data_IF_900836039718
#
_entry.id   IF_900836039718
#
_cell.length_a   1.000
_cell.length_b   1.000
_cell.length_c   1.000
_cell.angle_alpha   90.00
_cell.angle_beta   90.00
_cell.angle_gamma   90.00
#
_symmetry.space_group_name_H-M   'P 1'
#
loop_
_entity.id
_entity.type
_entity.pdbx_description
1 polymer ?
#
# COMPACT_ATOMS: atom_id res chain seq x y z
N UNK A 1 -31.71 -0.35 -1.55
CA UNK A 1 -31.69 -0.37 -0.51
C UNK A 1 -30.43 -1.66 -0.18
N UNK A 2 -30.48 -2.80 -1.45
CA UNK A 2 -29.69 -3.64 -1.27
C UNK A 2 -28.40 -3.12 -1.75
N UNK A 3 -28.36 -1.97 -2.88
CA UNK A 3 -27.19 -1.41 -2.73
C UNK A 3 -26.44 -0.15 -1.46
N UNK A 4 -27.42 0.10 -1.27
CA UNK A 4 -26.69 0.29 0.24
C UNK A 4 -26.08 -0.05 1.11
N UNK A 5 -26.65 -1.69 1.30
CA UNK A 5 -26.41 -2.53 2.26
C UNK A 5 -24.74 -3.02 1.77
N UNK A 6 -25.03 -3.39 0.64
CA UNK A 6 -23.55 -3.80 -0.39
C UNK A 6 -22.92 -2.23 -0.04
N UNK A 7 -22.82 -1.64 -0.50
CA UNK A 7 -21.49 -0.39 -0.34
C UNK A 7 -21.58 -0.46 0.69
N UNK A 8 -22.08 -0.65 2.03
CA UNK A 8 -21.46 -0.24 3.69
C UNK A 8 -20.73 -1.32 3.98
N UNK A 9 -20.93 -2.66 3.29
CA UNK A 9 -20.13 -3.84 3.18
C UNK A 9 -19.21 -3.61 2.89
N UNK A 10 -18.65 -3.23 1.55
CA UNK A 10 -17.82 -2.80 0.59
C UNK A 10 -16.75 -1.77 2.05
N UNK A 11 -17.29 -0.62 2.07
CA UNK A 11 -16.58 0.80 2.60
C UNK A 11 -15.97 0.45 4.12
N UNK A 12 -16.76 -0.72 4.63
CA UNK A 12 -16.13 -0.95 5.86
C UNK A 12 -14.84 -1.67 6.16
N UNK A 13 -15.03 -3.06 5.19
CA UNK A 13 -13.70 -3.56 4.65
C UNK A 13 -12.97 -2.73 4.48
N UNK A 14 -12.59 -1.70 3.57
CA UNK A 14 -11.97 -1.20 2.63
C UNK A 14 -11.15 -0.17 3.96
N UNK A 15 -11.92 0.21 4.91
CA UNK A 15 -11.53 1.47 5.95
C UNK A 15 -10.92 0.45 7.32
N UNK A 16 -11.17 -0.81 7.57
CA UNK A 16 -10.59 -2.01 8.38
C UNK A 16 -9.41 -2.64 7.70
N UNK A 17 -9.24 -2.54 6.32
CA UNK A 17 -7.78 -2.85 5.45
C UNK A 17 -6.52 -2.01 5.83
N UNK A 18 -7.30 -0.39 5.84
CA UNK A 18 -6.35 0.76 5.92
C UNK A 18 -5.69 0.59 7.42
N UNK A 19 -6.68 0.05 8.36
CA UNK A 19 -6.05 0.34 9.71
C UNK A 19 -5.50 -0.95 10.05
N UNK A 20 -5.36 -1.77 9.45
CA UNK A 20 -5.46 -3.60 10.06
C UNK A 20 -4.47 -4.24 9.86
N UNK A 21 -3.56 -4.12 8.56
CA UNK A 21 -2.80 -4.85 8.07
C UNK A 21 -1.59 -4.34 7.11
N UNK A 22 -0.62 -3.53 6.93
CA UNK A 22 0.29 -3.00 6.11
C UNK A 22 1.11 -4.12 4.91
N UNK A 23 0.83 -5.55 5.72
CA UNK A 23 1.31 -6.34 5.22
C UNK A 23 0.78 -7.05 4.21
N UNK A 24 -0.58 -7.00 4.14
CA UNK A 24 -1.51 -7.56 3.61
C UNK A 24 -2.29 -6.51 2.41
N UNK A 25 -1.75 -5.05 2.59
CA UNK A 25 -2.40 -4.21 1.73
C UNK A 25 -1.91 -4.21 0.15
N UNK A 26 -1.06 -4.90 -0.44
CA UNK A 26 -0.31 -5.42 -1.14
C UNK A 26 -1.38 -6.39 -2.10
N UNK A 27 -1.59 -7.04 -1.13
CA UNK A 27 -2.29 -8.68 -2.07
C UNK A 27 -3.72 -8.28 -2.10
N UNK A 28 -4.49 -7.04 -1.60
CA UNK A 28 -5.75 -6.61 -1.57
C UNK A 28 -5.85 -5.65 -2.48
N UNK A 29 -4.78 -4.63 -2.86
CA UNK A 29 -4.54 -4.06 -3.63
C UNK A 29 -4.42 -5.13 -5.33
N UNK A 30 -3.69 -5.84 -5.19
CA UNK A 30 -3.76 -6.51 -6.58
C UNK A 30 -5.34 -7.24 -6.93
N UNK A 31 -5.82 -7.66 -5.87
CA UNK A 31 -7.30 -8.63 -5.79
C UNK A 31 -8.05 -7.25 -6.41
N UNK A 32 -7.93 -6.38 -5.83
CA UNK A 32 -8.84 -5.52 -6.06
C UNK A 32 -8.65 -4.98 -7.49
N UNK A 33 -7.59 -4.46 -8.36
CA UNK A 33 -6.84 -4.56 -9.97
C UNK A 33 -7.29 -5.34 -10.54
N UNK A 34 -7.17 -6.75 -10.24
CA UNK A 34 -7.76 -8.34 -10.63
C UNK A 34 -8.82 -7.98 -10.73
N UNK A 35 -9.98 -7.75 -9.87
CA UNK A 35 -11.21 -7.59 -10.21
C UNK A 35 -12.07 -6.36 -11.03
N UNK A 36 -11.05 -5.13 -10.93
CA UNK A 36 -11.55 -4.09 -11.63
C UNK A 36 -11.22 -4.61 -13.36
N UNK A 37 -10.20 -5.28 -13.34
CA UNK A 37 -9.73 -5.83 -14.69
C UNK A 37 -10.95 -6.76 -15.39
N UNK A 38 -11.01 -7.83 -14.50
CA UNK A 38 -12.39 -9.03 -14.89
C UNK A 38 -13.47 -8.15 -15.39
N UNK A 39 -13.98 -7.09 -14.29
CA UNK A 39 -14.60 -6.06 -15.00
C UNK A 39 -15.10 -5.61 -15.68
N UNK A 40 -14.11 -4.95 -16.21
CA UNK A 40 -13.77 -4.34 -17.60
C UNK A 40 -13.78 -5.54 -18.77
N UNK A 41 -12.80 -6.36 -18.44
CA UNK A 41 -13.17 -7.71 -19.77
C UNK A 41 -14.32 -8.18 -20.07
N UNK A 42 -15.03 -8.57 -18.69
CA UNK A 42 -16.38 -8.99 -19.09
C UNK A 42 -17.36 -8.53 -19.71
N UNK A 43 -17.62 -6.60 -19.61
CA UNK A 43 -18.26 -5.80 -20.26
C UNK A 43 -17.70 -5.79 -22.04
N UNK A 44 -16.11 -5.94 -22.24
CA UNK A 44 -15.96 -6.09 -23.25
C UNK A 44 -16.40 -7.53 -24.38
N UNK A 45 -16.00 -8.21 -23.79
CA UNK A 45 -16.67 -9.52 -24.05
C UNK A 45 -18.14 -9.48 -24.44
N UNK A 46 -18.55 -9.66 -23.36
CA UNK A 46 -20.31 -9.28 -23.44
C UNK A 46 -21.18 -8.04 -24.19
N UNK A 47 -20.23 -7.05 -24.65
CA UNK A 47 -20.44 -5.93 -25.51
C UNK A 47 -22.03 -5.92 -26.30
N UNK A 48 -21.67 -7.24 -26.92
CA UNK A 48 -23.33 -7.00 -28.33
C UNK A 48 -24.29 -7.52 -26.99
N UNK A 49 -24.10 -8.45 -26.16
CA UNK A 49 -25.73 -8.97 -25.39
C UNK A 49 -25.89 -7.18 -23.60
N UNK A 50 -24.71 -6.91 -23.58
CA UNK A 50 -24.92 -5.71 -22.32
C UNK A 50 -26.43 -4.10 -23.25
N UNK A 51 -27.19 -4.42 -22.29
CA UNK A 51 -27.84 -2.79 -22.42
C UNK A 51 -26.45 -1.66 -22.30
N UNK A 52 -27.15 -0.46 -23.13
CA UNK A 52 -26.16 0.55 -22.62
C UNK A 52 -26.39 0.83 -20.64
N UNK A 53 -27.55 0.70 -20.41
CA UNK A 53 -27.58 0.83 -19.07
C UNK A 53 -26.32 0.04 -18.50
N UNK A 54 -26.73 -1.20 -18.62
CA UNK A 54 -25.46 -2.34 -17.91
C UNK A 54 -24.23 -1.42 -18.12
N UNK A 55 -23.91 -1.29 -19.20
CA UNK A 55 -22.64 -0.46 -19.80
C UNK A 55 -21.97 0.49 -18.79
N UNK A 56 -23.15 1.66 -18.71
CA UNK A 56 -23.04 2.60 -17.61
C UNK A 56 -22.95 2.27 -16.03
N UNK A 57 -23.27 1.10 -15.86
CA UNK A 57 -23.13 0.82 -14.58
C UNK A 57 -22.24 0.06 -14.37
N UNK A 58 -21.20 -0.53 -15.12
CA UNK A 58 -19.54 -1.23 -15.26
C UNK A 58 -18.90 0.17 -15.23
N UNK A 59 -18.90 0.89 -16.10
CA UNK A 59 -18.45 2.26 -16.33
C UNK A 59 -18.15 3.08 -14.89
N UNK A 60 -19.20 2.92 -14.33
CA UNK A 60 -19.70 3.62 -12.59
C UNK A 60 -18.37 2.65 -11.30
N UNK A 61 -19.06 1.83 -11.66
CA UNK A 61 -18.16 0.59 -10.70
C UNK A 61 -16.78 0.87 -10.97
N UNK A 62 -16.29 0.43 -12.52
CA UNK A 62 -14.88 0.92 -12.75
C UNK A 62 -14.09 2.09 -12.26
N UNK A 63 -14.97 3.53 -12.70
CA UNK A 63 -14.75 4.57 -11.70
C UNK A 63 -14.50 4.27 -10.48
N UNK A 64 -15.14 3.55 -9.47
CA UNK A 64 -15.66 4.12 -8.05
C UNK A 64 -14.13 3.02 -7.74
N UNK A 65 -13.99 1.86 -8.15
CA UNK A 65 -12.69 1.34 -8.30
C UNK A 65 -11.36 2.03 -8.52
N UNK A 66 -10.96 2.23 -9.75
CA UNK A 66 -10.11 3.36 -9.91
C UNK A 66 -9.55 4.61 -8.41
N UNK A 67 -10.77 4.73 -8.30
CA UNK A 67 -10.76 6.02 -7.16
C UNK A 67 -10.52 5.16 -5.85
N UNK A 68 -10.60 4.62 -5.20
CA UNK A 68 -10.22 3.35 -4.44
C UNK A 68 -8.75 2.93 -4.82
N UNK A 69 -8.51 2.11 -5.55
CA UNK A 69 -6.67 2.02 -5.97
C UNK A 69 -5.84 3.31 -5.70
N UNK A 70 -6.77 4.43 -6.25
CA UNK A 70 -5.39 5.72 -6.26
C UNK A 70 -5.67 6.40 -4.36
N UNK A 71 -7.21 6.19 -3.71
CA UNK A 71 -6.61 6.33 -2.29
C UNK A 71 -5.53 5.41 -1.70
N UNK A 72 -5.91 4.66 -2.18
CA UNK A 72 -5.73 3.05 -1.40
C UNK A 72 -3.66 3.40 -2.02
N UNK A 73 -3.23 3.81 -3.27
CA UNK A 73 -1.59 4.31 -2.83
C UNK A 73 -1.67 5.65 -2.72
N UNK A 74 -1.94 6.22 -2.36
CA UNK A 74 -2.19 7.55 -1.29
C UNK A 74 -1.75 7.01 -0.19
N UNK A 75 -2.69 6.60 0.90
CA UNK A 75 -2.09 6.01 1.78
C UNK A 75 -1.52 5.34 2.02
N UNK A 76 -0.90 4.43 0.83
CA UNK A 76 0.05 3.50 1.03
C UNK A 76 1.68 4.37 0.90
N UNK A 77 1.31 5.66 0.03
CA UNK A 77 2.85 6.26 -0.50
C UNK A 77 3.15 7.12 0.69
N UNK A 78 2.24 7.58 1.76
CA UNK A 78 2.00 8.42 3.33
C UNK A 78 3.16 7.47 3.86
N UNK A 79 2.82 6.55 4.38
CA UNK A 79 2.83 5.37 5.43
C UNK A 79 4.76 4.97 4.87
N UNK A 80 4.70 4.84 3.82
CA UNK A 80 6.34 4.59 3.15
C UNK A 80 7.23 5.60 3.58
N UNK A 81 6.69 7.02 3.69
CA UNK A 81 7.64 8.32 3.91
C UNK A 81 8.10 7.95 5.45
N UNK A 82 7.39 6.60 6.81
CA UNK A 82 7.55 6.72 8.33
C UNK A 82 8.30 5.90 8.27
N UNK A 83 8.79 5.06 7.31
CA UNK A 83 9.42 3.72 7.61
C UNK A 83 10.88 4.15 6.48
N UNK A 84 12.08 4.12 7.13
CA UNK A 84 13.17 3.88 6.26
C UNK A 84 13.77 2.48 6.10
N UNK A 85 13.28 1.29 6.19
CA UNK A 85 13.69 0.11 6.53
C UNK A 85 12.76 -0.45 5.55
N UNK A 86 11.12 -0.28 4.98
CA UNK A 86 10.58 -0.78 4.20
C UNK A 86 10.67 -0.46 2.75
N UNK A 87 11.45 0.62 2.55
CA UNK A 87 11.65 1.28 1.22
C UNK A 87 12.13 0.68 0.27
N UNK A 88 12.86 -0.39 0.19
CA UNK A 88 13.86 -1.09 -0.73
C UNK A 88 13.78 -2.04 -1.59
N UNK A 89 12.44 -2.82 -1.56
CA UNK A 89 12.70 -4.17 -3.48
C UNK A 89 11.25 -4.39 -3.53
N UNK A 90 10.09 -4.60 -3.11
CA UNK A 90 8.67 -4.94 -3.69
C UNK A 90 8.27 -4.02 -4.07
N UNK A 91 7.61 -2.36 -3.53
CA UNK A 91 6.62 -1.53 -4.16
C UNK A 91 6.54 -1.41 -5.28
N UNK A 92 7.50 -1.48 -5.97
CA UNK A 92 7.57 -0.96 -7.70
C UNK A 92 6.65 -1.38 -8.42
N UNK A 93 6.30 -2.74 -8.85
CA UNK A 93 5.63 -3.17 -9.56
C UNK A 93 4.43 -3.47 -9.02
N UNK A 94 4.07 -3.08 -7.51
CA UNK A 94 3.15 -2.80 -7.46
C UNK A 94 2.43 -1.73 -7.71
N UNK A 95 2.86 -0.45 -7.92
CA UNK A 95 2.48 1.08 -8.03
C UNK A 95 2.86 1.14 -9.51
N UNK A 96 3.18 0.61 -9.87
CA UNK A 96 3.50 0.41 -11.71
C UNK A 96 2.36 -0.38 -12.13
N UNK A 97 1.84 -1.85 -11.89
CA UNK A 97 0.42 -2.43 -11.57
C UNK A 97 -0.63 -1.70 -11.70
N UNK A 98 -0.60 -0.56 -10.33
CA UNK A 98 -1.88 -0.02 -10.36
C UNK A 98 -1.67 1.17 -11.13
N UNK A 99 -0.91 1.58 -11.77
CA UNK A 99 -0.87 2.48 -12.72
C UNK A 99 -1.14 2.45 -13.88
N UNK A 100 -0.63 1.81 -14.67
CA UNK A 100 -0.91 0.81 -15.74
C UNK A 100 -2.74 0.21 -15.83
N UNK A 101 -2.79 -0.42 -14.61
CA UNK A 101 -4.19 -0.54 -14.62
C UNK A 101 -5.32 0.37 -14.63
N UNK A 102 -5.40 1.79 -13.87
CA UNK A 102 -5.77 2.56 -13.50
C UNK A 102 -5.87 3.41 -15.12
N UNK A 103 -4.74 3.72 -16.06
CA UNK A 103 -4.90 3.93 -17.46
C UNK A 103 -5.64 3.49 -18.52
N UNK A 104 -5.39 1.99 -18.61
CA UNK A 104 -5.88 0.86 -19.24
C UNK A 104 -7.62 1.25 -18.97
N UNK A 105 -7.97 1.11 -17.42
CA UNK A 105 -9.59 1.45 -17.04
C UNK A 105 -10.23 2.60 -17.33
N UNK A 106 -8.89 3.57 -17.43
CA UNK A 106 -9.53 5.09 -18.15
C UNK A 106 -9.44 5.06 -19.63
N UNK A 107 -8.99 4.66 -19.88
CA UNK A 107 -8.85 4.45 -21.42
C UNK A 107 -10.17 3.65 -22.34
N UNK A 108 -10.24 2.82 -21.37
CA UNK A 108 -11.72 1.73 -21.64
C UNK A 108 -13.21 2.39 -21.21
N UNK A 109 -12.82 2.92 -20.26
CA UNK A 109 -14.31 4.20 -20.05
C UNK A 109 -14.11 5.54 -21.04
N UNK A 110 -13.06 5.63 -21.57
CA UNK A 110 -13.32 6.94 -22.58
C UNK A 110 -13.79 5.92 -24.17
N UNK A 111 -13.17 4.90 -24.55
CA UNK A 111 -13.76 3.87 -25.16
C UNK A 111 -15.08 3.44 -25.34
N UNK A 112 -15.47 3.24 -24.36
CA UNK A 112 -17.37 3.30 -24.17
C UNK A 112 -18.04 4.43 -24.26
N UNK A 113 -17.58 5.25 -23.81
CA UNK A 113 -18.41 6.47 -24.10
C UNK A 113 -18.29 7.00 -25.73
N UNK A 114 -17.12 6.53 -26.36
CA UNK A 114 -16.76 6.97 -27.30
C UNK A 114 -17.73 6.25 -28.43
N UNK A 115 -17.56 4.76 -28.18
CA UNK A 115 -18.73 3.74 -29.09
C UNK A 115 -19.49 3.54 -29.17
N UNK A 116 -20.36 4.26 -27.84
CA UNK A 116 -22.31 4.26 -27.52
C UNK A 116 -22.60 5.69 -27.80
N UNK A 117 -21.80 6.37 -28.83
CA UNK A 117 -22.08 7.23 -30.14
C UNK A 117 -22.86 6.54 -31.27
N UNK A 118 -22.33 5.35 -31.36
CA UNK A 118 -22.89 4.38 -32.88
C UNK A 118 -23.77 3.87 -32.25
N UNK A 119 -24.87 4.03 -33.10
CA UNK A 119 -26.02 3.50 -33.22
C UNK A 119 -26.17 1.61 -32.72
N UNK A 120 -25.36 1.19 -32.85
CA UNK A 120 -24.74 0.24 -32.78
C UNK A 120 -24.84 -0.69 -31.23
N UNK A 121 -25.03 -0.04 -30.24
CA UNK A 121 -24.65 -0.55 -29.08
C UNK A 121 -26.26 -1.25 -29.07
N UNK A 122 -26.41 -2.97 -29.24
CA UNK A 122 -27.78 -3.78 -29.29
C UNK A 122 -28.38 -3.78 -29.92
N UNK A 123 -28.96 -4.94 -30.00
CA UNK A 123 -30.30 -4.93 -30.73
C UNK A 123 -31.53 -4.11 -30.91
N UNK A 124 -31.46 -3.23 -29.45
CA UNK A 124 -32.58 -2.49 -29.35
C UNK A 124 -32.49 -0.91 -29.24
N UNK A 125 -31.80 -0.26 -30.41
CA UNK A 125 -31.66 0.73 -30.26
C UNK A 125 -32.91 1.58 -29.88
N UNK A 126 -34.14 1.52 -30.61
CA UNK A 126 -35.09 2.12 -30.50
C UNK A 126 -35.77 2.41 -29.00
N UNK A 127 -35.56 1.56 -27.91
CA UNK A 127 -35.55 2.29 -26.82
C UNK A 127 -34.86 2.78 -26.21
N UNK A 128 -33.45 3.64 -26.89
CA UNK A 128 -32.38 4.10 -26.35
C UNK A 128 -33.09 5.86 -25.70
N UNK A 129 -33.69 5.63 -26.21
CA UNK A 129 -34.10 7.41 -26.49
C UNK A 129 -34.65 7.84 -24.76
N UNK A 130 -35.16 6.75 -24.55
CA UNK A 130 -36.02 6.63 -23.11
C UNK A 130 -35.19 6.98 -21.85
N UNK A 131 -33.89 6.06 -21.72
CA UNK A 131 -32.63 6.15 -20.78
C UNK A 131 -32.37 7.64 -20.50
N UNK A 132 -32.43 7.92 -19.17
CA UNK A 132 -32.12 9.37 -18.54
C UNK A 132 -30.88 8.84 -17.55
N UNK A 133 -30.45 9.46 -18.02
CA UNK A 133 -28.61 9.71 -17.25
C UNK A 133 -29.12 10.21 -16.17
N UNK A 134 -28.66 10.10 -14.74
CA UNK A 134 -28.57 11.28 -13.61
C UNK A 134 -27.09 11.49 -13.66
N UNK A 135 -26.68 13.04 -13.71
CA UNK A 135 -25.11 13.65 -13.98
C UNK A 135 -25.67 14.81 -12.52
N UNK A 136 -25.14 14.78 -11.19
CA UNK A 136 -25.13 15.47 -10.15
C UNK A 136 -26.72 15.98 -9.73
N UNK A 137 -27.76 14.60 -9.98
CA UNK A 137 -29.42 14.83 -9.68
C UNK A 137 -29.60 15.63 -10.92
N UNK A 138 -29.26 16.06 -12.08
CA UNK A 138 -29.18 16.87 -13.06
C UNK A 138 -30.00 15.44 -13.87
N UNK A 139 -31.13 15.84 -14.77
CA UNK A 139 -31.55 14.81 -15.06
C UNK A 139 -31.19 15.07 -16.87
N UNK A 140 -29.83 14.32 -17.69
CA UNK A 140 -30.08 14.69 -18.93
C UNK A 140 -30.11 13.32 -20.04
N UNK A 141 -30.63 13.32 -20.92
CA UNK A 141 -30.78 12.34 -21.98
C UNK A 141 -29.40 11.10 -22.49
N UNK A 142 -29.09 10.41 -21.85
CA UNK A 142 -28.11 9.49 -21.84
C UNK A 142 -27.38 9.84 -23.21
N UNK A 143 -27.91 9.88 -24.10
CA UNK A 143 -27.74 9.34 -25.61
C UNK A 143 -27.10 11.28 -25.81
N UNK A 144 -27.71 12.31 -25.07
CA UNK A 144 -27.12 13.38 -25.65
C UNK A 144 -26.52 14.49 -24.83
N UNK A 145 -26.60 15.47 -23.91
CA UNK A 145 -25.74 16.39 -23.11
C UNK A 145 -25.17 15.37 -21.75
N UNK A 146 -26.49 14.33 -21.68
CA UNK A 146 -25.17 13.40 -20.29
C UNK A 146 -23.61 12.70 -20.88
N UNK A 147 -23.86 12.56 -22.27
CA UNK A 147 -22.58 11.67 -22.93
C UNK A 147 -21.36 12.65 -22.89
N UNK A 148 -22.10 13.91 -23.27
CA UNK A 148 -21.20 14.96 -23.45
C UNK A 148 -20.29 15.20 -22.15
N UNK A 149 -21.14 15.80 -21.46
CA UNK A 149 -20.94 15.79 -20.04
C UNK A 149 -20.15 14.42 -19.34
N UNK A 150 -20.46 13.39 -19.67
CA UNK A 150 -19.49 12.09 -19.42
C UNK A 150 -18.32 12.02 -20.46
N UNK A 151 -18.17 12.65 -21.52
CA UNK A 151 -17.07 12.36 -22.26
C UNK A 151 -15.96 13.56 -21.71
N UNK A 152 -16.43 14.70 -21.33
CA UNK A 152 -15.57 16.31 -20.89
C UNK A 152 -15.26 15.65 -19.09
N UNK A 153 -15.98 14.98 -18.55
CA UNK A 153 -15.61 15.19 -17.47
C UNK A 153 -14.17 13.60 -17.32
N UNK A 154 -14.67 12.56 -17.64
CA UNK A 154 -13.77 11.43 -17.98
C UNK A 154 -12.67 11.79 -18.80
N UNK A 155 -12.61 13.20 -19.57
CA UNK A 155 -11.47 13.40 -20.58
C UNK A 155 -10.28 14.24 -19.49
N UNK A 156 -11.00 15.06 -18.78
CA UNK A 156 -10.50 15.99 -17.98
C UNK A 156 -9.69 15.07 -16.88
N UNK A 157 -10.55 14.69 -16.32
CA UNK A 157 -10.07 13.26 -14.86
C UNK A 157 -8.71 12.42 -15.85
N UNK A 158 -8.77 11.95 -16.97
CA UNK A 158 -8.19 11.11 -17.16
C UNK A 158 -6.55 11.73 -17.80
N UNK A 159 -6.82 13.47 -18.41
CA UNK A 159 -5.79 14.36 -18.36
C UNK A 159 -4.91 14.24 -17.07
N UNK A 160 -6.35 14.54 -16.22
CA UNK A 160 -5.24 15.18 -14.88
C UNK A 160 -4.42 14.22 -14.20
N UNK A 161 -4.98 12.63 -14.12
CA UNK A 161 -4.20 11.13 -13.97
C UNK A 161 -2.61 10.98 -14.51
N UNK A 162 -2.93 11.38 -16.06
CA UNK A 162 -1.76 11.10 -17.12
C UNK A 162 -0.93 12.23 -16.30
N UNK A 163 -0.94 13.30 -16.29
CA UNK A 163 0.21 14.29 -15.71
C UNK A 163 0.43 14.25 -14.41
N UNK A 164 -0.31 13.81 -13.10
CA UNK A 164 0.19 13.34 -11.86
C UNK A 164 1.42 12.50 -11.92
N UNK A 165 0.50 10.96 -12.97
CA UNK A 165 1.39 10.06 -13.08
C UNK A 165 2.93 10.07 -13.65
N UNK A 166 2.76 10.88 -15.17
CA UNK A 166 3.87 11.74 -15.54
C UNK A 166 5.29 12.27 -14.69
N UNK A 167 4.32 13.48 -13.82
CA UNK A 167 4.89 13.69 -12.73
C UNK A 167 5.72 12.74 -11.45
N UNK A 168 5.07 12.01 -11.29
CA UNK A 168 5.45 10.76 -10.52
C UNK A 168 6.48 9.90 -10.85
N UNK A 169 6.54 9.70 -12.68
CA UNK A 169 7.39 8.97 -13.16
C UNK A 169 8.53 9.85 -13.57
N UNK A 170 8.71 11.02 -13.74
CA UNK A 170 9.41 11.76 -13.72
C UNK A 170 10.28 12.06 -12.71
N UNK A 171 9.49 12.30 -11.41
CA UNK A 171 10.49 12.43 -10.20
C UNK A 171 11.10 11.22 -9.73
N UNK A 172 10.57 10.03 -10.12
CA UNK A 172 11.31 8.95 -9.82
C UNK A 172 12.51 8.42 -10.51
N UNK A 173 12.45 9.23 -11.98
CA UNK A 173 13.96 8.58 -12.97
C UNK A 173 14.68 9.43 -12.38
N UNK A 174 14.73 10.79 -11.99
CA UNK A 174 15.34 12.10 -11.64
C UNK A 174 16.25 11.35 -10.12
N UNK A 175 15.31 10.80 -9.31
CA UNK A 175 16.00 10.49 -8.50
C UNK A 175 16.65 9.08 -8.36
N UNK A 176 16.29 8.25 -9.12
CA UNK A 176 17.26 7.29 -9.50
C UNK A 176 18.20 7.48 -10.42
N UNK A 177 18.06 8.55 -11.50
CA UNK A 177 19.38 8.94 -12.11
C UNK A 177 21.01 9.40 -10.78
N UNK A 178 20.36 10.45 -9.92
CA UNK A 178 21.18 10.80 -8.65
C UNK A 178 21.78 10.05 -8.28
N UNK A 179 21.20 8.80 -8.18
CA UNK A 179 21.41 7.37 -6.94
C UNK A 179 22.43 6.91 -7.07
N UNK A 180 22.69 6.51 -9.21
CA UNK A 180 23.01 5.75 -9.49
C UNK A 180 24.66 6.84 -9.59
N UNK A 181 24.52 7.71 -10.00
CA UNK A 181 25.52 8.90 -10.36
C UNK A 181 26.31 8.74 -8.86
N UNK A 182 25.59 9.00 -7.91
CA UNK A 182 26.37 8.65 -6.53
C UNK A 182 27.09 7.43 -5.89
N UNK A 183 26.97 6.35 -6.93
CA UNK A 183 26.86 4.91 -6.81
C UNK A 183 28.40 4.55 -7.94
N UNK A 184 28.68 5.99 -8.64
CA UNK A 184 30.00 5.72 -9.62
C UNK A 184 30.67 6.85 -9.51
N UNK A 185 30.65 7.70 -8.67
CA UNK A 185 31.38 8.47 -7.85
C UNK A 185 32.73 7.39 -7.36
N UNK A 186 33.60 7.41 -7.76
CA UNK A 186 34.92 6.29 -7.22
C UNK A 186 34.35 6.85 -5.53
N UNK A 187 34.93 5.77 -4.75
CA UNK A 187 35.04 5.88 -3.70
C UNK A 187 37.03 6.55 -3.92
N UNK A 188 37.29 7.75 -3.78
CA UNK A 188 38.41 8.40 -3.06
C UNK A 188 38.72 7.57 -2.09
N UNK A 189 39.28 6.56 -2.11
CA UNK A 189 40.13 6.00 -1.00
C UNK A 189 40.73 7.08 -0.65
N UNK A 190 40.27 7.54 0.82
CA UNK A 190 41.24 8.65 0.77
C UNK A 190 42.13 8.10 1.26
N UNK A 191 43.75 8.68 0.52
CA UNK A 191 45.16 7.75 -0.13
C UNK A 191 45.09 8.32 1.86
N UNK A 192 45.69 7.26 2.13
CA UNK A 192 46.25 7.47 3.68
C UNK A 192 47.69 8.25 3.78
N UNK A 193 47.30 9.20 3.91
CA UNK A 193 49.04 10.19 4.07
C UNK A 193 49.22 9.41 5.00
N UNK A 194 50.30 8.28 4.80
CA UNK A 194 51.54 8.13 5.80
C UNK A 194 52.76 9.23 6.15
N UNK A 195 51.84 10.14 6.94
CA UNK A 195 52.55 10.92 7.50
C UNK A 195 54.09 9.85 8.17
N UNK A 196 55.02 10.03 7.32
CA UNK A 196 56.13 9.42 7.48
C UNK A 196 56.39 10.48 8.62
N UNK A 197 56.54 9.51 9.57
CA UNK A 197 57.26 9.74 10.85
C UNK A 197 58.96 10.36 10.85
N UNK A 198 58.96 11.70 10.44
CA UNK A 198 60.68 11.55 10.31
C UNK A 198 60.75 11.87 11.91
N UNK A 199 61.60 10.64 12.13
CA UNK A 199 63.07 10.32 13.35
C UNK A 199 63.97 11.24 13.11
N UNK A 200 63.35 12.78 14.12
CA UNK A 200 64.43 13.61 14.17
C UNK A 200 65.82 12.50 15.08
N UNK A 201 67.04 12.84 14.21
CA UNK A 201 68.27 12.32 15.20
C UNK A 201 68.69 13.48 15.66
N UNK A 202 68.32 13.51 17.21
CA UNK A 202 69.58 14.59 17.78
C UNK A 202 70.30 14.13 18.17
N UNK A 203 71.43 14.85 17.50
CA UNK A 203 73.27 14.84 17.67
C UNK A 203 73.67 15.12 18.74
N UNK A 204 73.85 15.22 19.68
CA UNK A 204 74.75 15.44 20.95
C UNK A 204 75.52 16.49 21.46
N UNK A 205 75.44 16.83 22.80
CA UNK A 205 76.51 16.85 23.06
C UNK A 205 76.75 17.01 25.05
N UNK A 206 77.50 16.18 25.47
CA UNK A 206 78.40 16.31 26.53
C UNK A 206 77.88 16.68 27.94
N UNK A 207 78.04 15.70 28.88
CA UNK A 207 79.34 15.86 29.90
C UNK A 207 78.06 16.92 31.17
N UNK A 208 78.35 16.04 32.39
CA UNK A 208 79.12 16.41 33.88
C UNK A 208 78.56 15.34 34.73
N UNK A 209 79.78 14.65 35.55
CA UNK A 209 79.92 13.51 36.12
C UNK A 209 78.92 13.64 37.36
N UNK A 210 78.30 12.88 38.20
CA UNK A 210 78.19 12.12 39.67
C UNK A 210 78.26 10.60 39.72
N UNK A 211 78.79 10.22 40.78
CA UNK A 211 79.66 9.20 40.89
C UNK A 211 77.93 8.27 41.83
N UNK A 212 78.21 7.05 41.33
CA UNK A 212 77.67 5.58 42.57
C UNK A 212 76.99 5.89 43.35
N UNK A 213 75.73 4.68 43.08
CA UNK A 213 75.61 3.55 43.85
C UNK A 213 74.84 2.26 42.91
N UNK A 214 75.89 1.22 43.25
CA UNK A 214 75.35 -0.01 42.66
C UNK A 214 73.80 -0.54 43.49
N UNK A 215 73.33 -0.61 43.11
CA UNK A 215 71.61 -1.35 43.77
C UNK A 215 71.61 -2.34 42.63
N UNK A 216 72.53 -3.31 43.29
CA UNK A 216 71.50 -4.93 42.75
C UNK A 216 70.83 -5.06 43.16
N UNK A 217 69.44 -4.82 42.55
CA UNK A 217 67.80 -5.33 42.60
C UNK A 217 67.37 -6.66 41.77
N UNK A 218 67.49 -7.61 42.46
CA UNK A 218 66.63 -8.76 42.48
C UNK A 218 65.67 -8.58 41.33
N UNK A 219 65.77 -9.34 40.48
CA UNK A 219 64.71 -9.68 39.33
C UNK A 219 63.53 -10.11 39.53
N UNK A 220 62.56 -9.44 40.18
CA UNK A 220 61.20 -9.64 40.53
C UNK A 220 60.32 -9.31 39.24
N UNK A 221 60.43 -10.40 38.46
CA UNK A 221 59.62 -10.58 37.56
C UNK A 221 58.16 -10.05 37.97
N UNK A 222 57.42 -9.01 37.52
CA UNK A 222 56.40 -8.35 37.89
C UNK A 222 55.40 -9.16 37.03
N UNK A 223 54.27 -9.18 37.10
CA UNK A 223 53.46 -10.09 36.63
C UNK A 223 52.27 -9.02 35.66
N UNK A 224 52.34 -9.04 34.38
CA UNK A 224 51.98 -8.21 33.16
C UNK A 224 50.54 -7.52 34.12
N UNK A 225 50.54 -5.97 34.13
CA UNK A 225 49.51 -5.36 34.50
C UNK A 225 48.05 -6.05 34.03
N UNK A 226 46.90 -6.54 34.99
CA UNK A 226 45.96 -7.02 34.00
C UNK A 226 44.94 -6.39 33.71
N UNK A 227 45.19 -6.48 32.38
CA UNK A 227 44.01 -6.19 31.59
C UNK A 227 42.51 -5.53 32.11
N UNK A 228 42.03 -4.77 32.21
CA UNK A 228 40.74 -4.27 32.83
C UNK A 228 39.35 -5.33 32.23
N UNK A 229 38.39 -6.02 32.26
CA UNK A 229 37.70 -7.30 31.70
C UNK A 229 37.42 -6.25 30.66
N UNK A 230 37.42 -6.50 29.64
CA UNK A 230 36.82 -6.03 28.32
C UNK A 230 35.28 -6.88 28.48
N UNK A 231 34.46 -5.64 29.39
CA UNK A 231 33.13 -5.70 29.59
C UNK A 231 32.24 -5.98 28.22
N UNK A 232 32.59 -6.78 27.74
CA UNK A 232 31.40 -6.99 26.56
C UNK A 232 29.96 -7.38 26.84
N UNK A 233 29.53 -6.51 27.25
CA UNK A 233 28.31 -6.31 27.89
C UNK A 233 27.29 -6.00 26.25
N UNK A 234 27.15 -7.46 25.80
CA UNK A 234 26.06 -7.54 25.19
C UNK A 234 24.77 -7.78 25.38
N UNK A 235 24.52 -6.91 25.92
CA UNK A 235 23.10 -5.87 26.40
C UNK A 235 22.52 -6.20 25.23
N UNK A 236 21.95 -6.85 24.48
CA UNK A 236 20.83 -7.40 23.60
C UNK A 236 19.54 -7.02 24.74
N UNK A 237 19.40 -6.08 25.10
CA UNK A 237 18.30 -5.44 25.25
C UNK A 237 17.07 -5.85 24.14
N UNK A 238 16.39 -6.65 24.48
CA UNK A 238 15.32 -6.62 23.62
C UNK A 238 14.71 -5.60 23.93
N UNK A 239 14.85 -4.66 23.07
CA UNK A 239 13.36 -3.67 22.72
C UNK A 239 12.27 -4.12 22.55
N UNK A 240 11.44 -4.09 24.11
CA UNK A 240 9.74 -4.36 23.88
C UNK A 240 9.65 -3.33 22.96
N UNK A 241 8.91 -3.52 21.92
CA UNK A 241 8.22 -2.66 20.81
C UNK A 241 7.12 -1.61 21.52
N UNK A 242 7.62 -0.55 21.89
CA UNK A 242 7.18 0.47 22.51
C UNK A 242 5.46 0.50 21.61
N UNK A 243 4.61 0.33 22.31
CA UNK A 243 3.03 0.04 21.78
C UNK A 243 3.17 1.73 21.22
N UNK A 244 2.93 1.89 19.81
CA UNK A 244 2.65 2.78 19.20
C UNK A 244 1.25 3.56 19.94
N UNK A 245 1.45 4.91 20.65
CA UNK A 245 0.26 5.51 21.08
C UNK A 245 -0.23 5.97 19.73
N UNK A 246 -1.77 5.35 19.15
CA UNK A 246 -2.42 5.84 18.47
C UNK A 246 -2.99 7.16 18.46
N UNK A 247 -2.09 8.15 19.01
CA UNK A 247 -2.80 9.32 19.44
C UNK A 247 -2.57 10.12 18.39
N UNK A 248 -4.29 10.43 18.00
CA UNK A 248 -4.71 11.76 17.29
C UNK A 248 -4.23 12.87 16.33
N UNK A 249 -2.94 12.56 15.77
CA UNK A 249 -2.16 13.02 15.37
C UNK A 249 -2.66 12.56 13.48
N UNK A 250 -4.16 12.72 13.36
CA UNK A 250 -4.78 12.38 12.12
C UNK A 250 -4.40 13.36 11.22
N UNK A 251 -3.51 13.46 10.16
CA UNK A 251 -2.92 14.44 9.62
C UNK A 251 -4.15 15.54 8.73
N UNK A 252 -4.56 16.49 9.26
CA UNK A 252 -5.53 16.96 8.44
C UNK A 252 -5.44 16.69 6.73
N UNK A 253 -4.33 16.43 5.86
CA UNK A 253 -4.72 16.32 4.73
C UNK A 253 -4.88 14.79 4.61
N UNK A 254 -4.78 14.23 5.33
CA UNK A 254 -5.56 12.53 4.94
C UNK A 254 -6.95 12.45 5.62
N UNK A 255 -7.29 13.26 6.79
CA UNK A 255 -8.81 13.39 6.46
C UNK A 255 -9.70 14.28 5.45
N UNK A 256 -8.76 14.72 4.65
CA UNK A 256 -9.48 15.57 3.98
C UNK A 256 -9.42 15.01 2.58
N UNK A 257 -8.62 13.84 2.61
CA UNK A 257 -8.93 12.70 1.31
C UNK A 257 -9.77 11.93 2.06
N UNK A 258 -10.08 11.49 3.10
CA UNK A 258 -10.79 10.31 3.13
C UNK A 258 -12.28 10.85 3.12
N UNK A 259 -12.58 12.24 3.85
CA UNK A 259 -13.74 12.88 3.24
C UNK A 259 -14.26 13.49 2.23
N UNK A 260 -13.58 13.68 1.11
CA UNK A 260 -13.32 13.91 -0.37
C UNK A 260 -13.91 12.22 -0.97
N UNK A 261 -13.35 11.42 -0.41
CA UNK A 261 -13.28 9.85 -1.22
C UNK A 261 -14.71 9.45 -0.49
N UNK A 262 -15.37 9.92 0.85
CA UNK A 262 -16.87 9.50 1.06
C UNK A 262 -17.60 10.53 0.60
N UNK A 263 -17.13 11.35 0.19
CA UNK A 263 -18.65 12.40 -1.00
C UNK A 263 -18.15 11.61 -2.19
N UNK A 264 -17.30 11.49 -2.62
CA UNK A 264 -17.55 11.16 -4.37
C UNK A 264 -17.66 9.51 -4.35
N UNK A 265 -17.79 8.66 -3.10
CA UNK A 265 -18.24 7.23 -3.18
C UNK A 265 -20.14 7.32 -3.02
N UNK A 266 -20.26 8.59 -2.18
CA UNK A 266 -21.93 8.74 -1.44
C UNK A 266 -22.82 8.89 -2.85
N UNK A 267 -21.75 10.07 -3.69
CA UNK A 267 -22.29 10.13 -5.18
C UNK A 267 -22.87 9.44 -5.91
N UNK A 268 -21.64 8.34 -6.42
CA UNK A 268 -21.85 7.03 -7.16
C UNK A 268 -22.89 6.41 -6.57
N UNK A 269 -23.04 6.10 -5.50
CA UNK A 269 -23.92 5.02 -5.10
C UNK A 269 -25.23 5.82 -5.12
N UNK A 270 -25.62 6.85 -4.84
CA UNK A 270 -26.82 7.54 -4.61
C UNK A 270 -27.21 7.78 -6.41
N UNK A 271 -26.24 7.99 -7.12
CA UNK A 271 -25.99 7.67 -8.81
C UNK A 271 -26.65 6.63 -9.51
N UNK A 272 -26.25 5.78 -8.87
CA UNK A 272 -26.73 4.18 -9.10
C UNK A 272 -27.67 3.86 -8.72
N UNK A 273 -27.99 4.33 -7.31
CA UNK A 273 -29.59 3.78 -6.74
C UNK A 273 -30.89 4.31 -7.83
N UNK A 274 -30.22 5.81 -7.84
CA UNK A 274 -31.37 6.53 -8.59
C UNK A 274 -31.46 6.17 -10.45
N UNK A 275 -30.57 5.71 -10.96
CA UNK A 275 -30.58 4.79 -11.72
C UNK A 275 -31.10 3.64 -11.61
N UNK A 276 -30.83 2.77 -11.05
CA UNK A 276 -32.08 1.81 -10.76
C UNK A 276 -33.44 1.98 -10.55
N UNK A 277 -33.74 3.17 -9.60
CA UNK A 277 -34.94 3.21 -9.33
C UNK A 277 -35.92 4.15 -10.91
N UNK A 278 -35.10 4.66 -11.48
CA UNK A 278 -35.49 5.09 -12.78
C UNK A 278 -35.83 4.72 -13.85
N UNK A 279 -35.17 3.38 -13.90
CA UNK A 279 -35.17 2.48 -15.05
C UNK A 279 -35.45 1.12 -14.68
N UNK A 280 -36.85 1.01 -13.84
CA UNK A 280 -36.68 -0.57 -13.57
C UNK A 280 -37.08 -1.50 -14.65
N UNK A 281 -36.97 -2.41 -14.95
CA UNK A 281 -36.15 -3.93 -15.81
C UNK A 281 -37.68 -4.76 -15.67
N UNK A 282 -38.76 -4.62 -16.45
CA UNK A 282 -39.52 -4.90 -16.84
C UNK A 282 -39.80 -6.40 -17.05
N UNK A 283 -38.67 -7.35 -16.49
CA UNK A 283 -37.96 -8.57 -16.65
C UNK A 283 -39.46 -9.56 -16.19
N UNK A 284 -40.02 -10.04 -16.98
CA UNK A 284 -40.90 -11.61 -16.44
C UNK A 284 -40.25 -12.17 -17.45
N UNK A 285 -39.23 -11.92 -18.30
CA UNK A 285 -38.09 -13.11 -19.00
C UNK A 285 -37.16 -13.84 -17.89
N UNK A 286 -37.88 -15.13 -18.01
CA UNK A 286 -36.45 -15.33 -17.17
C UNK A 286 -35.70 -16.08 -17.39
N UNK A 287 -34.76 -16.38 -15.93
CA UNK A 287 -33.49 -17.04 -15.91
C UNK A 287 -32.37 -16.24 -16.69
N UNK A 288 -32.25 -15.27 -17.03
CA UNK A 288 -30.85 -14.78 -17.48
C UNK A 288 -30.42 -14.33 -16.23
N UNK A 289 -29.05 -14.31 -15.79
CA UNK A 289 -28.32 -13.58 -14.87
C UNK A 289 -28.36 -12.13 -14.99
N UNK A 290 -28.99 -11.74 -14.03
CA UNK A 290 -28.78 -10.17 -13.93
C UNK A 290 -27.41 -9.33 -13.70
N UNK A 291 -27.63 -8.79 -14.37
CA UNK A 291 -25.99 -7.76 -14.18
C UNK A 291 -25.67 -7.81 -12.79
N UNK A 292 -26.92 -7.49 -11.73
CA UNK A 292 -26.46 -7.84 -10.21
C UNK A 292 -25.70 -8.30 -9.55
N UNK A 293 -26.38 -9.79 -10.33
CA UNK A 293 -25.80 -10.88 -9.73
C UNK A 293 -24.20 -11.72 -10.19
N UNK A 294 -24.00 -10.86 -11.10
CA UNK A 294 -22.59 -10.83 -11.76
C UNK A 294 -21.78 -10.08 -11.27
N UNK A 295 -22.39 -8.81 -10.84
CA UNK A 295 -21.52 -7.80 -9.53
C UNK A 295 -21.27 -7.92 -8.36
N UNK A 296 -22.79 -9.12 -7.58
CA UNK A 296 -22.43 -9.70 -6.30
C UNK A 296 -21.50 -10.62 -6.44
N UNK A 297 -21.29 -11.53 -7.10
CA UNK A 297 -20.07 -12.46 -7.33
C UNK A 297 -18.88 -11.91 -7.66
N UNK A 298 -18.95 -10.66 -8.16
CA UNK A 298 -17.66 -9.85 -8.40
C UNK A 298 -16.90 -9.11 -7.32
N UNK A 299 -17.60 -8.80 -5.89
CA UNK A 299 -17.58 -8.12 -5.22
C UNK A 299 -17.42 -9.35 -4.08
N UNK A 300 -18.19 -10.15 -4.21
CA UNK A 300 -18.41 -11.48 -2.69
C UNK A 300 -16.85 -12.34 -3.22
N UNK A 301 -16.42 -11.96 -4.33
CA UNK A 301 -15.53 -13.21 -4.35
C UNK A 301 -14.32 -12.96 -4.22
N UNK A 302 -13.25 -11.30 -4.08
CA UNK A 302 -12.30 -10.67 -3.72
C UNK A 302 -12.58 -10.78 -1.76
N UNK A 303 -13.92 -10.63 -1.61
CA UNK A 303 -14.11 -10.21 -0.02
C UNK A 303 -13.95 -11.77 0.69
N UNK A 304 -14.50 -13.06 0.10
CA UNK A 304 -14.30 -14.64 0.19
C UNK A 304 -12.36 -15.32 0.16
N UNK A 305 -12.27 -14.54 -1.06
CA UNK A 305 -11.12 -14.78 -1.11
C UNK A 305 -10.00 -14.09 -0.16
N UNK A 306 -9.96 -12.58 0.19
CA UNK A 306 -9.58 -12.39 1.42
C UNK A 306 -9.57 -13.15 3.35
N UNK A 307 -11.03 -13.30 2.94
CA UNK A 307 -10.92 -14.16 4.37
C UNK A 307 -10.35 -15.45 4.21
N UNK A 308 -10.69 -16.39 3.23
CA UNK A 308 -10.35 -17.46 3.10
C UNK A 308 -8.88 -17.69 3.19
N UNK A 309 -8.17 -16.71 2.62
CA UNK A 309 -6.64 -16.85 2.93
C UNK A 309 -5.93 -16.09 4.11
N UNK A 310 -6.59 -14.82 4.99
CA UNK A 310 -6.65 -14.67 6.46
C UNK A 310 -7.05 -15.80 7.15
N UNK A 311 -8.18 -16.94 7.02
CA UNK A 311 -8.90 -18.19 7.57
C UNK A 311 -7.11 -19.04 7.71
N UNK A 312 -6.95 -19.40 6.13
CA UNK A 312 -5.77 -20.11 5.80
C UNK A 312 -4.20 -19.87 6.78
N UNK A 313 -3.60 -18.71 6.88
CA UNK A 313 -2.74 -18.40 7.33
C UNK A 313 -3.26 -18.10 9.28
N UNK A 314 -4.30 -17.47 9.47
CA UNK A 314 -4.50 -17.80 11.10
C UNK A 314 -5.43 -18.34 11.34
N UNK A 315 -5.04 -19.76 10.75
CA UNK A 315 -5.88 -21.15 10.93
C UNK A 315 -6.46 -21.35 12.46
N UNK A 316 -7.62 -21.62 12.34
CA UNK A 316 -8.52 -22.17 13.44
C UNK A 316 -7.95 -23.29 14.02
N UNK A 317 -6.69 -23.12 13.99
CA UNK A 317 -5.82 -24.50 14.92
C UNK A 317 -5.76 -23.34 16.22
N UNK A 318 -6.46 -23.80 16.74
CA UNK A 318 -6.56 -24.21 18.07
C UNK A 318 -5.43 -23.42 18.67
N UNK A 319 -5.86 -22.19 19.73
CA UNK A 319 -5.03 -21.68 20.66
C UNK A 319 -4.17 -22.46 21.31
N UNK A 320 -3.09 -22.28 21.22
CA UNK A 320 -1.87 -23.30 21.51
C UNK A 320 -2.10 -22.83 23.15
N UNK A 321 -2.04 -23.81 23.43
CA UNK A 321 -1.69 -24.32 24.99
C UNK A 321 -0.75 -23.78 25.69
N UNK A 322 -0.66 -22.25 25.68
CA UNK A 322 0.14 -21.60 26.60
C UNK A 322 0.00 -21.26 27.92
N UNK A 323 -0.55 -22.36 28.32
CA UNK A 323 -0.45 -22.38 30.40
C UNK A 323 0.69 -23.37 30.37
N UNK A 324 1.37 -24.06 29.62
CA UNK A 324 1.94 -25.08 30.05
C UNK A 324 3.50 -24.71 30.30
N UNK A 325 3.99 -23.70 29.35
CA UNK A 325 5.44 -23.16 29.63
C UNK A 325 5.70 -22.44 30.41
N UNK A 326 4.45 -21.20 30.87
CA UNK A 326 4.74 -20.41 32.19
C UNK A 326 5.34 -21.34 33.81
N UNK A 327 4.48 -22.78 33.65
CA UNK A 327 4.73 -23.29 34.73
C UNK A 327 6.02 -24.16 35.09
N UNK A 328 6.36 -24.43 33.93
CA UNK A 328 7.27 -25.08 33.70
C UNK A 328 8.71 -24.12 34.04
N UNK A 329 8.92 -22.90 33.92
CA UNK A 329 9.65 -22.02 33.50
C UNK A 329 9.67 -21.56 35.14
N UNK A 330 9.06 -21.36 36.13
CA UNK A 330 8.25 -20.96 37.54
C UNK A 330 8.86 -22.09 38.24
N UNK A 331 8.97 -23.47 37.97
CA UNK A 331 9.55 -24.64 38.54
C UNK A 331 11.11 -24.66 38.99
N UNK A 332 11.52 -24.27 37.48
CA UNK A 332 13.20 -23.71 37.54
C UNK A 332 13.69 -22.60 38.60
N UNK A 333 12.71 -21.51 38.37
CA UNK A 333 13.35 -20.74 39.55
C UNK A 333 13.32 -21.10 40.68
N UNK A 334 12.16 -21.81 41.18
CA UNK A 334 12.19 -22.31 42.46
C UNK A 334 13.75 -23.37 42.94
N UNK A 335 14.18 -23.54 41.99
CA UNK A 335 15.51 -24.97 42.36
C UNK A 335 17.13 -23.82 41.97
N UNK A 336 16.79 -22.83 41.90
CA UNK A 336 17.81 -22.01 41.72
C UNK A 336 18.21 -20.82 43.07
N UNK A 337 17.69 -21.54 43.90
CA UNK A 337 17.70 -20.47 45.07
C UNK A 337 19.01 -21.57 45.77
N UNK A 338 20.34 -20.71 46.34
CA UNK A 338 21.41 -20.86 46.81
C UNK A 338 21.43 -22.15 47.90
N UNK A 339 21.37 -22.74 48.14
CA UNK A 339 21.46 -23.09 49.74
C UNK A 339 22.72 -22.50 50.21
N UNK A 340 22.86 -21.25 51.23
CA UNK A 340 23.89 -20.86 51.69
C UNK A 340 23.59 -21.57 53.73
N UNK A 341 24.46 -22.27 53.65
CA UNK A 341 24.96 -22.66 55.26
C UNK A 341 26.44 -23.35 55.14
N UNK A 342 27.12 -23.41 55.59
CA UNK A 342 27.51 -22.89 56.84
C UNK A 342 29.15 -22.85 57.20
#
# INVERSE_FOLDING_TARGET
MLSIQFFSQFLTPMLLLVDRSWEDAPVALWTFIATSAGLIIAAIVQRDQLTLFQALQVANLVWLANFGTFFALASYSRQKATSPKARRAFDYKVKFGAMVQALVSMALSLYMWHVANAKTFGNLSECSSLIKYMFFAIEAHATGAGRIAGLIMTTILTTAYIVVTLQELRTYYQNRFKTQTMKRLPISVPMRSSSFFVESLHSGNASTHQPVAFRLYDHTIAPPPCLPPLNYSTRSASRRPKRRRWSSDLDPMLVGIIICQAIVFTYFVVSTELLLRRNPSNDHEERKWSFGQILALIVVIPSALSLSTALSEHGVRRLPDQRKSTLKDERRRRHRVPKETA
#
